data_IF_417156669143
#
_entry.id   IF_417156669143
#
_cell.length_a   1.000
_cell.length_b   1.000
_cell.length_c   1.000
_cell.angle_alpha   90.00
_cell.angle_beta   90.00
_cell.angle_gamma   90.00
#
_symmetry.space_group_name_H-M   'P 1'
#
loop_
_entity.id
_entity.type
_entity.pdbx_description
1 polymer ?
#
# COMPACT_ATOMS: atom_id res chain seq x y z
N UNK A 1 -15.72 0.78 3.10
CA UNK A 1 -14.93 0.16 2.86
C UNK A 1 -14.92 -0.87 1.58
N UNK A 2 -13.81 -0.84 0.77
CA UNK A 2 -13.79 -1.80 -0.21
C UNK A 2 -13.91 -3.25 0.21
N UNK A 3 -14.53 -3.98 -0.44
CA UNK A 3 -14.39 -6.03 0.02
C UNK A 3 -13.33 -6.29 -0.01
N UNK A 4 -13.36 -6.87 1.20
CA UNK A 4 -12.03 -8.04 1.70
C UNK A 4 -11.88 -8.33 0.42
N UNK A 5 -10.56 -8.48 0.13
CA UNK A 5 -9.78 -9.70 -0.75
C UNK A 5 -8.95 -10.18 -0.42
N UNK A 6 -8.16 -11.05 -0.48
CA UNK A 6 -7.17 -11.51 -0.40
C UNK A 6 -5.89 -10.85 -1.08
N UNK A 7 -5.05 -10.22 -0.06
CA UNK A 7 -3.51 -8.96 -0.40
C UNK A 7 -2.90 -10.30 -0.29
N UNK A 8 -1.92 -9.84 -1.64
CA UNK A 8 -0.53 -10.70 -1.56
C UNK A 8 0.69 -10.19 -2.01
N UNK A 9 0.53 -8.57 -2.18
CA UNK A 9 1.22 -7.68 -2.30
C UNK A 9 1.52 -7.09 -1.30
N UNK A 10 2.68 -6.31 -1.19
CA UNK A 10 3.19 -5.65 0.09
C UNK A 10 3.93 -4.30 -0.46
N UNK A 11 3.61 -3.35 -0.45
CA UNK A 11 4.24 -1.98 -0.55
C UNK A 11 5.16 -1.51 0.54
N UNK A 12 5.93 -1.21 1.14
CA UNK A 12 7.01 -0.79 2.07
C UNK A 12 7.81 0.43 1.71
N UNK A 13 7.64 0.77 2.79
CA UNK A 13 8.64 2.71 2.25
C UNK A 13 7.11 3.50 2.45
N UNK A 14 5.99 3.27 3.22
CA UNK A 14 5.27 4.13 4.13
C UNK A 14 5.89 4.55 5.06
N UNK A 15 5.92 5.76 5.77
CA UNK A 15 6.03 6.10 7.04
C UNK A 15 4.99 6.25 7.67
N UNK A 16 4.93 5.79 8.97
CA UNK A 16 4.17 5.25 10.10
C UNK A 16 2.75 6.00 10.50
N UNK A 17 2.68 7.64 10.04
CA UNK A 17 2.56 8.53 10.36
C UNK A 17 1.20 8.39 8.89
N UNK A 18 1.43 8.07 7.78
CA UNK A 18 0.91 8.18 6.62
C UNK A 18 0.45 6.80 6.30
N UNK A 19 0.76 5.87 6.65
CA UNK A 19 0.05 4.61 6.61
C UNK A 19 -1.53 4.69 6.56
N UNK A 20 -1.92 5.59 7.56
CA UNK A 20 -3.41 5.34 7.44
C UNK A 20 -4.08 6.00 6.48
N UNK A 21 -3.43 7.81 6.12
CA UNK A 21 -4.03 8.00 5.10
C UNK A 21 -4.02 7.70 3.56
N UNK A 22 -2.69 6.75 3.44
CA UNK A 22 -2.55 5.71 2.34
C UNK A 22 -3.14 4.52 2.26
N UNK A 23 -3.71 4.24 2.91
CA UNK A 23 -5.07 3.24 3.24
C UNK A 23 -6.29 4.01 2.84
N UNK A 24 -6.25 4.69 3.70
CA UNK A 24 -7.71 5.28 3.86
C UNK A 24 -8.03 5.79 1.85
N UNK A 25 -7.01 6.53 1.21
CA UNK A 25 -6.95 6.96 -0.21
C UNK A 25 -7.22 5.99 -1.05
N UNK A 26 -6.59 4.53 -0.90
CA UNK A 26 -6.93 3.52 -1.56
C UNK A 26 -8.42 2.91 -1.34
N UNK A 27 -8.88 2.96 -0.10
CA UNK A 27 -10.12 2.88 -0.11
C UNK A 27 -11.01 3.90 -0.40
N UNK A 28 -10.81 5.10 -0.34
CA UNK A 28 -11.79 5.84 -1.23
C UNK A 28 -11.82 5.79 -3.10
N UNK A 29 -10.40 5.23 -3.34
CA UNK A 29 -10.13 4.70 -4.93
C UNK A 29 -10.97 3.18 -5.07
N UNK A 30 -11.76 2.44 -4.24
CA UNK A 30 -12.43 1.60 -4.08
C UNK A 30 -11.57 0.36 -4.17
N UNK A 31 -10.07 0.79 -3.95
CA UNK A 31 -9.17 -0.38 -4.12
C UNK A 31 -8.89 -1.01 -2.15
N UNK A 32 -9.06 -1.87 -1.66
CA UNK A 32 -9.00 -3.25 -0.90
C UNK A 32 -7.54 -2.99 -0.41
N UNK A 33 -7.10 -2.04 0.78
CA UNK A 33 -5.45 -2.12 1.32
C UNK A 33 -5.91 -2.24 2.85
N UNK A 34 -4.49 -3.16 2.81
CA UNK A 34 -4.39 -3.05 4.82
C UNK A 34 -3.40 -3.02 5.36
N UNK A 35 -2.76 -2.28 6.43
CA UNK A 35 -2.00 -2.14 7.09
C UNK A 35 -1.29 -2.93 7.59
N UNK A 36 0.25 -3.57 7.54
CA UNK A 36 0.57 -4.33 8.67
C UNK A 36 2.52 -3.83 8.58
N UNK A 37 2.96 -4.80 9.49
CA UNK A 37 4.56 -4.49 9.39
C UNK A 37 5.33 -5.62 9.34
N UNK A 38 5.91 -5.40 8.02
CA UNK A 38 7.06 -6.22 7.39
C UNK A 38 8.29 -6.63 8.23
N UNK A 39 9.32 -7.06 7.96
CA UNK A 39 10.34 -7.42 8.79
C UNK A 39 11.14 -6.17 8.57
N UNK A 40 10.96 -5.28 7.55
CA UNK A 40 11.64 -3.77 8.06
C UNK A 40 10.81 -2.75 7.92
N UNK A 41 9.63 -2.41 8.38
CA UNK A 41 8.67 -1.08 8.68
C UNK A 41 7.39 -1.57 8.35
N UNK A 42 6.83 -0.02 8.61
CA UNK A 42 4.98 0.13 7.93
C UNK A 42 5.56 -0.60 6.67
N UNK A 43 4.12 -1.79 6.30
CA UNK A 43 3.63 -2.12 4.67
C UNK A 43 2.32 -1.70 4.58
N UNK A 44 2.22 -1.52 2.89
CA UNK A 44 0.65 -1.41 2.86
C UNK A 44 0.71 -2.82 2.14
N UNK A 45 -0.67 -3.78 2.40
CA UNK A 45 -0.93 -5.13 1.64
C UNK A 45 -2.29 -4.82 0.85
N UNK A 46 -1.88 -5.04 -0.47
CA UNK A 46 -2.93 -5.17 -1.23
C UNK A 46 -2.78 -6.19 -2.61
N UNK A 47 -3.86 -5.88 -2.87
CA UNK A 47 -4.10 -7.47 -3.89
C UNK A 47 -3.20 -7.14 -5.37
N UNK A 48 -3.02 -8.15 -5.88
CA UNK A 48 -1.78 -8.07 -6.93
C UNK A 48 -2.48 -7.35 -8.19
N UNK A 49 -3.56 -7.73 -8.37
CA UNK A 49 -4.30 -6.99 -9.46
C UNK A 49 -4.22 -5.13 -9.31
N UNK A 50 -4.45 -5.10 -7.78
CA UNK A 50 -4.69 -3.39 -7.74
C UNK A 50 -3.16 -3.16 -7.32
N UNK A 51 -2.29 -3.37 -7.45
CA UNK A 51 -1.25 -3.09 -6.92
C UNK A 51 -0.49 -1.69 -8.06
N UNK A 52 -0.48 -2.48 -9.29
CA UNK A 52 -0.32 -1.05 -10.28
C UNK A 52 -1.46 0.14 -9.64
N UNK A 53 -2.19 -0.05 -9.59
CA UNK A 53 -3.11 1.59 -9.61
C UNK A 53 -2.97 1.97 -7.81
N UNK A 54 -2.43 1.60 -7.06
CA UNK A 54 -2.12 1.59 -5.51
C UNK A 54 -1.09 1.90 -5.61
N UNK A 55 -0.24 1.58 -6.01
CA UNK A 55 1.43 2.04 -6.36
C UNK A 55 1.25 3.18 -6.88
N UNK A 56 0.85 3.68 -8.10
CA UNK A 56 0.55 4.78 -8.61
C UNK A 56 -0.40 5.99 -7.91
N UNK A 57 -1.30 5.77 -7.23
CA UNK A 57 -2.34 6.67 -6.15
C UNK A 57 -0.95 7.25 -5.28
N UNK A 58 -0.62 6.02 -4.51
CA UNK A 58 0.31 6.35 -3.53
C UNK A 58 1.64 7.33 -3.84
N UNK A 59 1.97 6.36 -4.96
CA UNK A 59 3.56 7.49 -5.72
C UNK A 59 2.89 8.65 -6.34
N UNK A 60 1.48 9.28 -6.29
CA UNK A 60 1.30 10.67 -6.76
C UNK A 60 0.88 11.26 -5.69
N UNK A 61 0.37 10.28 -4.34
CA UNK A 61 0.06 11.09 -2.80
C UNK A 61 1.71 11.72 -2.20
N UNK A 62 2.42 11.02 -2.75
CA UNK A 62 3.91 11.49 -2.34
C UNK A 62 4.40 10.56 -1.07
N UNK A 63 3.86 9.12 -0.76
CA UNK A 63 3.10 8.40 0.19
C UNK A 63 4.85 6.91 -0.07
N UNK A 64 4.95 6.97 -0.93
CA UNK A 64 5.88 6.61 -1.35
C UNK A 64 6.96 6.51 -3.02
N UNK A 65 8.30 6.57 -2.79
CA UNK A 65 9.23 6.18 -4.09
C UNK A 65 9.08 5.12 -4.81
N UNK A 66 8.86 4.92 -6.04
CA UNK A 66 8.41 4.25 -7.13
C UNK A 66 9.41 2.98 -6.49
N UNK A 67 8.96 1.30 -6.77
CA UNK A 67 9.31 0.66 -6.21
C UNK A 67 10.67 -0.27 -6.39
N UNK A 68 11.25 0.18 -5.65
CA UNK A 68 12.80 -0.50 -6.12
C UNK A 68 13.19 -1.32 -5.22
N UNK A 69 13.22 -2.46 -5.37
CA UNK A 69 13.99 -3.73 -4.97
C UNK A 69 13.72 -4.14 -3.09
N UNK A 70 12.72 -4.87 -3.52
CA UNK A 70 12.98 -6.19 -2.69
C UNK A 70 14.27 -6.22 -1.90
N UNK A 71 14.13 -5.78 -0.21
CA UNK A 71 15.53 -6.84 0.40
C UNK A 71 14.95 -7.16 1.44
N UNK A 72 15.34 -8.36 1.60
CA UNK A 72 15.80 -9.89 2.00
C UNK A 72 14.12 -10.57 2.82
#
# INVERSE_FOLDING_TARGET
>A
MPSAKAVSEAISGVDVLELEEAVRRLWKAGIYATSGMGCSGPVIMVATEDLAEASKQLASAGFVPEPGKDVC
#
